data_IF_321192592405
#
_entry.id   IF_321192592405
#
_cell.length_a   1.000
_cell.length_b   1.000
_cell.length_c   1.000
_cell.angle_alpha   90.00
_cell.angle_beta   90.00
_cell.angle_gamma   90.00
#
_symmetry.space_group_name_H-M   'P 1'
#
loop_
_entity.id
_entity.type
_entity.pdbx_description
1 polymer ?
#
# COMPACT_ATOMS: atom_id res chain seq x y z
N UNK A 1 -27.45 77.28 13.51
CA UNK A 1 -28.03 76.79 15.35
C UNK A 1 -28.94 75.72 15.25
N UNK A 2 -28.83 74.21 15.51
CA UNK A 2 -28.89 73.08 15.33
C UNK A 2 -30.94 72.83 15.48
N UNK A 3 -31.05 72.04 15.35
CA UNK A 3 -32.74 71.37 16.27
C UNK A 3 -33.86 71.39 15.36
N UNK A 4 -34.30 69.92 15.52
CA UNK A 4 -34.30 68.60 15.62
C UNK A 4 -35.63 68.04 15.02
N UNK A 5 -35.27 66.42 14.10
CA UNK A 5 -35.45 64.89 14.26
C UNK A 5 -37.19 65.09 14.14
N UNK A 6 -37.91 64.06 13.36
CA UNK A 6 -38.56 62.80 13.68
C UNK A 6 -38.75 61.90 12.62
N UNK A 7 -38.41 60.31 13.14
CA UNK A 7 -38.30 59.46 12.45
C UNK A 7 -40.03 59.23 12.19
N UNK A 8 -40.58 58.24 11.23
CA UNK A 8 -39.67 56.69 11.28
C UNK A 8 -40.59 55.95 9.89
N UNK A 9 -40.03 54.60 10.22
CA UNK A 9 -40.29 53.37 9.41
C UNK A 9 -40.58 52.91 7.94
N UNK A 10 -40.19 52.26 6.80
CA UNK A 10 -40.15 51.09 6.33
C UNK A 10 -39.27 50.69 5.81
N UNK A 11 -38.43 49.96 6.63
CA UNK A 11 -38.48 48.29 6.14
C UNK A 11 -38.64 48.12 4.92
N UNK A 12 -36.83 47.10 3.94
CA UNK A 12 -37.07 46.10 3.27
C UNK A 12 -35.64 46.09 2.22
N UNK A 13 -34.87 45.22 2.25
CA UNK A 13 -33.87 45.08 1.04
C UNK A 13 -32.56 45.97 1.91
N UNK A 14 -31.48 45.13 2.58
CA UNK A 14 -30.79 44.38 1.76
C UNK A 14 -30.33 43.58 3.12
N UNK A 15 -30.96 42.30 2.62
CA UNK A 15 -29.99 41.34 3.07
C UNK A 15 -28.95 40.98 2.53
N UNK A 16 -28.23 40.21 2.91
CA UNK A 16 -26.89 39.92 2.25
C UNK A 16 -25.20 40.64 3.32
N UNK A 17 -24.66 39.90 4.28
CA UNK A 17 -23.47 40.08 4.53
C UNK A 17 -24.03 40.64 6.19
N UNK A 18 -23.35 39.54 6.58
CA UNK A 18 -22.69 39.42 8.16
C UNK A 18 -23.31 38.75 9.05
N UNK A 19 -22.84 36.80 8.61
CA UNK A 19 -23.09 35.78 9.00
C UNK A 19 -22.08 34.68 9.02
N UNK A 20 -20.81 35.31 8.86
CA UNK A 20 -19.67 34.52 8.97
C UNK A 20 -18.26 34.58 10.10
N UNK A 21 -19.03 35.48 11.23
CA UNK A 21 -18.20 35.01 12.55
C UNK A 21 -18.54 34.75 13.48
N UNK A 22 -19.33 33.12 13.76
CA UNK A 22 -19.41 32.05 14.75
C UNK A 22 -19.59 30.76 13.87
N UNK A 23 -18.48 30.39 13.93
CA UNK A 23 -18.57 28.82 13.23
C UNK A 23 -17.06 28.61 13.68
N UNK A 24 -16.25 29.11 14.40
CA UNK A 24 -15.27 28.68 15.27
C UNK A 24 -15.19 28.91 16.31
N UNK A 25 -15.87 27.36 16.50
CA UNK A 25 -15.58 26.52 18.51
C UNK A 25 -16.65 25.97 18.26
N UNK A 26 -16.66 25.02 16.94
CA UNK A 26 -16.77 23.53 17.20
C UNK A 26 -15.63 22.64 16.49
N UNK A 27 -14.93 22.58 17.18
CA UNK A 27 -13.87 21.49 16.98
C UNK A 27 -14.18 20.43 17.68
N UNK A 28 -15.16 19.63 17.19
CA UNK A 28 -15.10 18.04 16.95
C UNK A 28 -13.79 17.72 16.31
N UNK A 29 -13.05 17.15 17.63
CA UNK A 29 -12.00 16.34 17.49
C UNK A 29 -12.36 14.77 16.81
N UNK A 30 -12.32 15.27 15.13
CA UNK A 30 -12.91 13.87 14.60
C UNK A 30 -11.32 12.97 15.40
N UNK A 31 -12.52 11.97 15.87
CA UNK A 31 -11.28 11.08 15.92
C UNK A 31 -10.80 10.27 14.69
N UNK A 32 -9.49 9.98 15.06
CA UNK A 32 -9.19 9.41 14.32
C UNK A 32 -9.34 8.08 13.86
N UNK A 33 -9.83 8.28 11.99
CA UNK A 33 -10.37 6.92 11.67
C UNK A 33 -9.29 6.19 11.02
N UNK A 34 -9.84 4.99 11.78
CA UNK A 34 -8.02 3.85 10.91
C UNK A 34 -8.16 3.62 9.78
N UNK A 35 -8.47 4.95 8.80
CA UNK A 35 -8.01 4.67 7.42
C UNK A 35 -7.01 5.64 7.52
N UNK A 36 -5.60 5.48 6.80
CA UNK A 36 -4.71 5.79 6.80
C UNK A 36 -4.47 7.48 5.97
N UNK A 37 -5.23 7.05 5.25
CA UNK A 37 -5.59 8.60 4.09
C UNK A 37 -6.37 9.82 4.68
N UNK A 38 -6.84 9.29 6.04
CA UNK A 38 -7.56 11.08 6.70
C UNK A 38 -6.75 11.57 7.80
N UNK A 39 -5.44 10.96 8.26
CA UNK A 39 -4.70 11.03 9.65
C UNK A 39 -3.64 11.91 9.07
N UNK A 40 -3.38 13.31 9.57
CA UNK A 40 -2.90 13.89 9.30
C UNK A 40 -1.11 14.21 10.16
N UNK A 41 -1.41 13.24 10.74
CA UNK A 41 0.15 12.74 11.10
C UNK A 41 1.00 11.69 10.41
N UNK A 42 -0.16 11.40 9.46
CA UNK A 42 1.04 10.57 8.24
C UNK A 42 1.60 11.56 6.94
N UNK A 43 2.60 12.27 7.37
CA UNK A 43 2.74 13.43 5.98
C UNK A 43 2.34 12.46 4.81
N UNK A 44 1.99 13.12 4.12
CA UNK A 44 1.57 12.99 2.81
C UNK A 44 3.24 11.85 2.13
N UNK A 45 2.80 10.79 2.04
CA UNK A 45 3.62 10.28 1.03
C UNK A 45 3.71 10.51 -0.32
N UNK A 46 4.45 10.70 -1.07
CA UNK A 46 4.73 11.90 -2.49
C UNK A 46 3.90 10.00 -2.80
N UNK A 47 2.90 10.47 -4.05
CA UNK A 47 1.57 9.88 -4.18
C UNK A 47 2.32 9.55 -5.84
N UNK A 48 3.44 7.95 -5.62
CA UNK A 48 4.22 7.36 -6.40
C UNK A 48 3.18 7.26 -7.79
N UNK A 49 2.37 7.79 -9.01
CA UNK A 49 1.87 7.73 -9.72
C UNK A 49 1.85 6.10 -10.80
N UNK A 50 1.47 5.23 -9.39
CA UNK A 50 1.14 3.89 -9.48
C UNK A 50 -0.28 3.37 -9.59
N UNK A 51 -0.63 3.30 -10.75
CA UNK A 51 -1.79 2.65 -10.94
C UNK A 51 -1.95 1.28 -10.10
N UNK A 52 -3.29 1.01 -9.67
CA UNK A 52 -3.36 0.11 -8.82
C UNK A 52 -3.61 -1.19 -9.58
N UNK A 53 -3.45 -2.42 -10.17
CA UNK A 53 -3.70 -3.43 -10.40
C UNK A 53 -4.25 -4.30 -9.63
N UNK A 54 -4.85 -5.05 -9.91
CA UNK A 54 -5.45 -6.45 -9.26
C UNK A 54 -4.44 -6.94 -8.25
N UNK A 55 -3.23 -7.05 -9.02
CA UNK A 55 -2.28 -7.82 -8.57
C UNK A 55 -1.09 -7.05 -7.28
N UNK A 56 -1.67 -5.55 -7.47
CA UNK A 56 -0.86 -4.49 -6.49
C UNK A 56 -0.27 -3.12 -6.92
N UNK A 57 0.47 -2.62 -5.99
CA UNK A 57 1.32 -1.59 -6.82
C UNK A 57 3.16 -1.82 -6.41
N UNK A 58 3.83 -0.73 -7.29
CA UNK A 58 5.05 -0.62 -7.00
C UNK A 58 5.82 0.63 -6.89
N UNK A 59 6.79 0.56 -6.17
CA UNK A 59 7.92 1.84 -7.11
C UNK A 59 9.27 0.99 -7.06
N UNK A 60 9.59 2.67 -7.37
CA UNK A 60 11.56 1.90 -7.51
C UNK A 60 11.96 2.78 -6.12
N UNK A 61 13.29 2.19 -5.45
CA UNK A 61 13.62 3.19 -4.51
C UNK A 61 15.20 2.87 -4.92
N UNK A 62 16.29 3.35 -3.89
CA UNK A 62 17.58 3.32 -3.60
C UNK A 62 17.68 2.33 -2.85
N UNK A 63 18.65 1.15 -3.29
CA UNK A 63 18.75 -0.24 -2.85
C UNK A 63 19.52 0.22 -1.41
N UNK A 64 19.91 1.44 -0.28
CA UNK A 64 20.86 1.19 0.39
C UNK A 64 19.64 1.99 1.35
N UNK A 65 19.36 3.28 0.89
CA UNK A 65 18.66 4.42 1.71
C UNK A 65 16.78 3.82 2.03
N UNK A 66 16.60 3.11 0.94
CA UNK A 66 14.86 2.68 0.29
C UNK A 66 14.25 3.77 0.23
N UNK A 67 14.81 5.23 -0.37
CA UNK A 67 14.14 6.30 -0.30
C UNK A 67 13.82 5.90 -2.12
N UNK A 68 12.43 6.41 -2.27
CA UNK A 68 11.36 6.25 -3.46
C UNK A 68 12.47 7.43 -4.28
N UNK A 69 12.32 6.47 -5.91
CA UNK A 69 13.48 7.62 -6.83
C UNK A 69 12.42 7.65 -7.26
N UNK A 70 11.91 9.36 -7.40
CA UNK A 70 11.16 9.99 -8.35
C UNK A 70 11.37 9.63 -9.99
N UNK A 71 9.65 9.35 -10.41
CA UNK A 71 10.05 9.53 -11.74
C UNK A 71 10.15 8.55 -12.52
N UNK A 72 10.20 7.48 -11.81
CA UNK A 72 10.57 5.91 -12.58
C UNK A 72 8.89 5.30 -12.40
N UNK A 73 8.35 4.74 -13.67
CA UNK A 73 7.56 4.33 -13.50
C UNK A 73 7.90 2.20 -13.03
N UNK A 74 6.74 2.07 -12.44
CA UNK A 74 6.44 0.54 -11.68
C UNK A 74 5.46 -0.02 -12.67
N UNK A 75 5.06 -1.20 -12.47
CA UNK A 75 3.73 -1.69 -12.48
C UNK A 75 3.94 -3.12 -12.30
N UNK A 76 3.12 -4.08 -11.25
CA UNK A 76 3.26 -5.44 -11.07
C UNK A 76 2.39 -5.85 -11.99
N UNK A 77 2.93 -6.48 -13.57
CA UNK A 77 2.22 -6.97 -14.39
C UNK A 77 1.18 -8.53 -14.51
N UNK A 78 2.23 -9.10 -12.79
CA UNK A 78 1.43 -10.47 -13.17
C UNK A 78 1.74 -11.08 -11.17
N UNK A 79 0.70 -11.93 -10.67
CA UNK A 79 0.93 -13.32 -9.46
C UNK A 79 0.92 -14.53 -10.27
N UNK A 80 1.12 -15.17 -10.08
CA UNK A 80 1.17 -16.74 -10.32
C UNK A 80 1.80 -17.75 -9.10
N UNK A 81 0.56 -18.72 -9.01
CA UNK A 81 0.73 -19.33 -8.15
C UNK A 81 1.41 -20.94 -8.58
N UNK A 82 2.33 -21.29 -8.12
CA UNK A 82 3.11 -22.70 -8.71
C UNK A 82 2.50 -23.79 -7.46
N UNK A 83 1.86 -24.62 -7.21
CA UNK A 83 2.29 -26.03 -6.36
C UNK A 83 3.53 -26.26 -5.84
N UNK A 84 4.13 -26.55 -5.36
CA UNK A 84 5.39 -27.88 -4.92
C UNK A 84 4.84 -29.07 -4.83
N UNK A 85 3.45 -29.39 -4.99
CA UNK A 85 2.85 -30.72 -5.37
C UNK A 85 3.82 -31.40 -3.68
N UNK A 86 3.41 -30.67 -2.33
CA UNK A 86 4.35 -31.81 -1.15
C UNK A 86 2.94 -32.36 -0.49
N UNK A 87 1.91 -32.69 -1.12
CA UNK A 87 0.35 -33.74 -0.51
C UNK A 87 0.04 -33.20 0.41
N UNK A 88 0.32 -31.83 0.94
CA UNK A 88 -0.16 -31.54 2.39
C UNK A 88 -1.62 -31.25 2.54
N UNK A 89 -2.30 -31.29 3.22
CA UNK A 89 -3.48 -30.88 3.70
C UNK A 89 -3.56 -29.53 3.80
N UNK A 90 -5.06 -29.50 3.80
CA UNK A 90 -5.07 -27.70 4.15
C UNK A 90 -4.63 -27.21 5.46
N UNK A 91 -3.65 -26.04 5.43
CA UNK A 91 -3.23 -25.53 6.76
C UNK A 91 -1.89 -26.24 6.93
N UNK A 92 -1.20 -26.63 5.85
CA UNK A 92 -0.07 -27.05 5.96
C UNK A 92 0.80 -27.05 4.52
N UNK A 93 0.35 -26.38 3.93
CA UNK A 93 0.94 -26.67 2.54
C UNK A 93 2.15 -25.24 2.13
N UNK A 94 2.83 -26.15 1.54
CA UNK A 94 4.14 -24.79 0.92
C UNK A 94 3.93 -24.66 -0.54
N UNK A 95 3.99 -23.71 -1.22
CA UNK A 95 3.63 -23.38 -2.70
C UNK A 95 5.04 -22.06 -3.03
N UNK A 96 4.78 -22.53 -4.11
CA UNK A 96 5.60 -21.09 -4.81
C UNK A 96 4.55 -20.16 -5.39
N UNK A 97 4.72 -18.58 -5.16
CA UNK A 97 4.55 -17.81 -5.67
C UNK A 97 5.56 -16.89 -6.72
N UNK A 98 4.96 -16.14 -7.63
CA UNK A 98 5.66 -15.81 -8.61
C UNK A 98 5.03 -14.23 -8.75
N UNK A 99 5.83 -13.17 -8.37
CA UNK A 99 5.53 -11.89 -8.89
C UNK A 99 6.59 -11.10 -10.70
N UNK A 100 5.35 -10.95 -11.04
CA UNK A 100 5.99 -9.58 -12.50
C UNK A 100 6.22 -8.96 -12.26
N UNK A 101 7.21 -7.51 -12.45
CA UNK A 101 7.33 -6.49 -12.44
C UNK A 101 7.63 -5.96 -13.29
N UNK A 102 7.31 -4.72 -13.94
CA UNK A 102 7.76 -4.26 -14.87
C UNK A 102 8.13 -2.77 -14.53
N UNK A 103 10.03 -2.32 -14.56
CA UNK A 103 10.18 -0.85 -13.99
C UNK A 103 11.06 -0.73 -14.97
N UNK A 104 10.83 -0.23 -16.48
CA UNK A 104 11.96 0.09 -17.38
C UNK A 104 12.93 1.08 -17.32
N UNK A 105 13.18 1.91 -16.23
CA UNK A 105 13.88 2.66 -16.19
C UNK A 105 14.43 2.50 -15.14
N UNK A 106 14.66 1.10 -14.08
CA UNK A 106 14.80 1.17 -12.73
C UNK A 106 16.65 0.45 -13.34
N UNK A 107 17.60 0.67 -12.54
CA UNK A 107 19.08 0.09 -12.49
C UNK A 107 18.83 -1.22 -12.23
N UNK A 108 19.73 -1.91 -12.92
CA UNK A 108 20.14 -3.30 -13.15
C UNK A 108 21.03 -3.60 -12.19
N UNK A 109 21.92 -2.75 -11.89
CA UNK A 109 23.39 -2.75 -11.21
C UNK A 109 23.32 -2.39 -9.90
N UNK A 110 22.02 -3.34 -9.17
CA UNK A 110 22.03 -3.13 -7.84
C UNK A 110 22.05 -2.20 -7.06
N UNK A 111 22.13 -0.89 -7.52
CA UNK A 111 21.79 0.67 -6.81
C UNK A 111 20.16 0.83 -6.33
N UNK A 112 19.19 -0.03 -6.93
CA UNK A 112 17.98 0.26 -7.23
C UNK A 112 17.19 -1.06 -6.48
N UNK A 113 16.28 -1.51 -5.90
CA UNK A 113 15.57 -2.02 -5.44
C UNK A 113 13.90 -1.56 -6.06
N UNK A 114 13.26 -2.47 -6.41
CA UNK A 114 11.82 -2.16 -6.90
C UNK A 114 10.46 -2.71 -5.32
N UNK A 115 10.27 -1.98 -4.54
CA UNK A 115 9.28 -2.07 -3.76
C UNK A 115 7.79 -2.76 -4.16
N UNK A 116 7.54 -3.48 -3.68
CA UNK A 116 6.22 -3.90 -4.71
C UNK A 116 5.24 -4.11 -3.19
N UNK A 117 3.93 -3.86 -3.37
CA UNK A 117 3.09 -4.79 -2.27
C UNK A 117 1.80 -5.35 -3.37
N UNK A 118 1.89 -6.33 -3.20
CA UNK A 118 1.37 -7.70 -3.91
C UNK A 118 0.49 -8.05 -3.27
N UNK A 119 -1.06 -8.51 -3.91
CA UNK A 119 -1.89 -8.61 -3.52
C UNK A 119 -2.24 -10.46 -4.04
N UNK A 120 -1.56 -11.11 -3.11
CA UNK A 120 -0.79 -12.64 -3.34
C UNK A 120 -2.55 -13.20 -3.06
N UNK A 121 -3.72 -12.83 -3.31
CA UNK A 121 -5.13 -13.46 -3.08
C UNK A 121 -5.63 -13.09 -4.84
N UNK A 122 -4.73 -12.40 -5.82
CA UNK A 122 -4.70 -11.79 -6.72
C UNK A 122 -3.69 -13.24 -7.78
N UNK A 123 -3.49 -14.06 -7.62
CA UNK A 123 -2.82 -15.28 -7.82
C UNK A 123 -3.79 -16.09 -8.93
N UNK A 124 -3.50 -16.23 -9.80
CA UNK A 124 -4.13 -17.42 -10.72
C UNK A 124 -4.00 -18.55 -10.39
N UNK A 125 -5.22 -19.70 -9.95
CA UNK A 125 -5.22 -20.86 -9.25
C UNK A 125 -4.59 -21.02 -7.64
N UNK A 126 -4.12 -20.18 -6.82
CA UNK A 126 -4.39 -20.32 -5.91
C UNK A 126 -5.85 -21.39 -5.05
N UNK A 127 -5.73 -21.84 -3.79
CA UNK A 127 -7.01 -22.37 -4.13
C UNK A 127 -7.69 -21.81 -3.09
N UNK A 128 -9.12 -21.62 -3.32
CA UNK A 128 -10.05 -21.09 -2.20
C UNK A 128 -10.08 -20.96 -0.67
N UNK A 129 -9.34 -22.35 -0.88
CA UNK A 129 -9.22 -23.09 1.05
C UNK A 129 -8.00 -22.64 1.28
N UNK A 130 -7.05 -21.70 0.74
CA UNK A 130 -5.50 -21.23 1.53
C UNK A 130 -5.97 -20.66 2.64
N UNK A 131 -5.09 -20.61 3.54
CA UNK A 131 -5.53 -20.23 5.05
C UNK A 131 -4.78 -19.16 5.35
N UNK A 132 -4.70 -17.82 4.75
CA UNK A 132 -4.35 -16.78 4.81
C UNK A 132 -3.74 -16.49 6.50
N UNK A 133 -4.57 -16.35 7.50
CA UNK A 133 -4.90 -16.03 9.05
C UNK A 133 -3.17 -16.69 9.44
N UNK A 134 -3.11 -17.83 8.94
CA UNK A 134 -2.04 -18.40 9.58
C UNK A 134 -0.71 -18.50 8.72
N UNK A 135 -0.58 -18.00 7.78
CA UNK A 135 0.45 -18.02 6.37
C UNK A 135 1.74 -17.42 6.96
N UNK A 136 2.81 -17.35 5.81
CA UNK A 136 3.55 -16.83 6.22
C UNK A 136 4.65 -17.00 4.81
N UNK A 137 5.51 -16.22 4.89
CA UNK A 137 6.52 -15.97 3.42
C UNK A 137 7.75 -16.07 3.21
N UNK A 138 8.87 -16.62 2.77
CA UNK A 138 9.97 -16.84 2.99
C UNK A 138 11.10 -17.15 1.78
N UNK A 139 12.41 -17.09 1.68
CA UNK A 139 12.93 -17.51 0.69
C UNK A 139 13.21 -17.47 -0.67
N UNK A 140 13.35 -17.70 -1.46
CA UNK A 140 13.78 -17.25 -2.92
C UNK A 140 14.08 -16.37 -3.16
N UNK A 141 13.70 -15.83 -4.58
CA UNK A 141 14.64 -14.81 -5.29
C UNK A 141 14.69 -13.22 -4.76
N UNK A 142 13.52 -13.06 -3.51
CA UNK A 142 13.10 -11.80 -3.20
C UNK A 142 14.74 -11.22 -2.27
N UNK A 143 14.66 -9.64 -2.36
CA UNK A 143 15.74 -8.68 -1.80
C UNK A 143 15.47 -8.76 -0.36
N UNK A 144 14.68 -8.88 -0.44
CA UNK A 144 13.99 -8.86 1.64
C UNK A 144 12.59 -8.10 1.58
N UNK A 145 12.27 -8.06 2.81
CA UNK A 145 11.42 -7.15 3.26
C UNK A 145 10.98 -6.06 3.50
N UNK A 146 9.65 -4.95 3.30
CA UNK A 146 9.64 -3.58 3.58
C UNK A 146 9.68 -4.19 5.78
N UNK A 147 10.74 -3.47 6.06
CA UNK A 147 10.58 -3.25 7.58
C UNK A 147 9.20 -2.51 7.66
N UNK A 148 8.74 -2.91 8.92
CA UNK A 148 7.10 -2.75 9.41
C UNK A 148 5.95 -4.00 8.74
N UNK A 149 6.74 -4.95 8.02
CA UNK A 149 5.62 -5.36 7.29
C UNK A 149 5.35 -6.93 7.67
N UNK A 150 3.93 -7.28 8.28
CA UNK A 150 3.70 -8.67 8.99
C UNK A 150 2.95 -9.66 8.33
N UNK A 151 3.46 -10.26 8.35
CA UNK A 151 2.13 -11.64 7.82
C UNK A 151 0.53 -11.38 8.43
N UNK A 152 0.37 -10.97 9.55
CA UNK A 152 -1.29 -10.78 9.48
C UNK A 152 -1.58 -9.52 8.62
N UNK A 153 -0.65 -9.04 7.96
CA UNK A 153 -1.49 -8.04 6.57
C UNK A 153 -1.49 -9.36 5.35
N UNK A 154 -1.20 -10.55 4.82
CA UNK A 154 -1.49 -11.45 3.86
C UNK A 154 -3.17 -11.27 4.04
N UNK A 155 -3.43 -11.68 2.60
CA UNK A 155 -2.82 -11.83 1.67
C UNK A 155 -2.05 -10.25 0.52
N UNK A 156 -2.07 -9.74 1.37
CA UNK A 156 -1.11 -8.18 0.87
C UNK A 156 0.27 -8.50 1.76
N UNK A 157 1.35 -8.35 0.54
CA UNK A 157 2.46 -8.44 1.38
C UNK A 157 3.69 -7.43 0.51
N UNK A 158 4.44 -6.54 1.56
CA UNK A 158 5.01 -5.68 0.92
C UNK A 158 6.62 -6.17 0.70
N UNK A 159 7.32 -6.24 -0.12
CA UNK A 159 8.63 -7.04 -0.38
C UNK A 159 9.65 -6.13 -1.37
N UNK A 160 10.77 -6.55 -1.42
CA UNK A 160 11.59 -6.14 -2.43
C UNK A 160 12.15 -6.91 -3.42
N UNK A 161 11.74 -6.80 -4.58
CA UNK A 161 12.18 -7.22 -5.92
C UNK A 161 13.67 -6.41 -6.56
N UNK A 162 14.86 -7.55 -6.61
CA UNK A 162 16.04 -7.39 -7.24
C UNK A 162 15.64 -5.99 -8.66
N UNK A 163 16.96 -5.11 -9.21
CA UNK A 163 16.51 -4.37 -10.22
C UNK A 163 17.15 -5.43 -11.28
N UNK A 164 17.73 -6.59 -11.59
CA UNK A 164 17.81 -7.14 -12.55
C UNK A 164 16.22 -7.90 -12.58
N UNK A 165 15.31 -7.57 -12.01
CA UNK A 165 13.52 -8.36 -12.25
C UNK A 165 12.62 -7.08 -13.01
N UNK A 166 13.31 -5.98 -13.40
CA UNK A 166 12.70 -5.01 -13.87
C UNK A 166 12.06 -4.98 -15.32
N UNK A 167 12.44 -5.65 -16.03
CA UNK A 167 12.35 -6.07 -17.27
C UNK A 167 11.17 -6.90 -17.45
N UNK A 168 10.69 -7.43 -16.38
CA UNK A 168 9.25 -8.22 -16.36
C UNK A 168 9.88 -9.85 -16.58
N UNK A 169 10.69 -9.91 -15.60
CA UNK A 169 11.37 -11.38 -15.43
C UNK A 169 10.13 -11.41 -13.66
N UNK A 170 10.33 -13.00 -13.42
CA UNK A 170 9.37 -13.33 -12.57
C UNK A 170 10.48 -13.67 -11.34
N UNK A 171 10.21 -12.98 -9.85
CA UNK A 171 10.64 -13.08 -9.02
C UNK A 171 9.80 -13.89 -7.48
N UNK A 172 10.52 -14.94 -7.88
CA UNK A 172 9.66 -16.09 -6.83
C UNK A 172 9.69 -15.83 -5.24
N UNK A 173 9.09 -16.73 -4.54
CA UNK A 173 8.74 -16.88 -3.15
C UNK A 173 8.00 -17.88 -2.60
N UNK A 174 8.63 -18.72 -1.85
CA UNK A 174 7.75 -19.55 -0.80
C UNK A 174 6.39 -19.13 -0.04
N UNK A 175 5.26 -19.84 -0.31
CA UNK A 175 4.17 -19.37 0.06
C UNK A 175 3.90 -20.68 1.33
N UNK A 176 3.83 -20.18 2.64
CA UNK A 176 3.38 -21.20 3.50
C UNK A 176 2.26 -21.11 4.37
N UNK A 177 1.04 -22.16 4.45
CA UNK A 177 0.38 -21.89 4.70
C UNK A 177 0.31 -21.77 6.40
N UNK A 178 0.90 -22.15 6.95
CA UNK A 178 0.79 -22.37 8.16
C UNK A 178 2.45 -21.82 8.89
N UNK A 179 2.74 -20.63 9.26
CA UNK A 179 3.63 -20.03 10.00
C UNK A 179 4.69 -20.53 11.16
N UNK A 180 3.59 -21.31 11.84
CA UNK A 180 3.86 -21.92 13.48
C UNK A 180 5.74 -22.59 12.99
N UNK A 181 6.32 -22.67 14.04
CA UNK A 181 7.64 -23.10 14.11
C UNK A 181 8.51 -22.94 12.94
N UNK A 182 8.43 -22.00 12.19
CA UNK A 182 9.18 -21.65 10.91
C UNK A 182 9.93 -20.55 11.13
N UNK A 183 11.32 -20.54 11.21
CA UNK A 183 12.39 -19.83 10.79
C UNK A 183 12.50 -19.63 9.60
N UNK A 184 13.28 -18.19 10.15
CA UNK A 184 13.91 -17.65 8.66
C UNK A 184 12.69 -16.75 7.24
N UNK A 185 11.49 -16.69 7.84
CA UNK A 185 10.20 -16.10 7.31
C UNK A 185 10.57 -14.88 7.22
N UNK A 186 10.31 -13.95 5.69
CA UNK A 186 10.66 -12.85 5.40
C UNK A 186 9.47 -11.82 5.86
N UNK A 187 8.10 -11.99 6.40
CA UNK A 187 7.71 -11.60 7.10
C UNK A 187 7.27 -12.34 8.40
N UNK A 188 7.99 -12.10 9.54
CA UNK A 188 7.76 -13.23 10.77
C UNK A 188 7.38 -11.92 11.72
#
# INVERSE_FOLDING_TARGET
MTALVRRPAAWVVVLVAVLLTAAALLGGAARPTSAAWTNAGFGTAAVTTGTWSDFGTCRVVNATSKAVVAGKPCTVTGIRWASNGDGKPVGQRTDHLYVTVFAPTASTGGNELIEVTANFAAATDIPATWVWSTSGYGGGTLAGVVPGWACSNLPTAKLYAPGWAAGGADVYLRLYENRAGMTGLACS
#
